data_IF_060245083257
#
_entry.id   IF_060245083257
#
_cell.length_a   1.000
_cell.length_b   1.000
_cell.length_c   1.000
_cell.angle_alpha   90.00
_cell.angle_beta   90.00
_cell.angle_gamma   90.00
#
_symmetry.space_group_name_H-M   'P 1'
#
loop_
_entity.id
_entity.type
_entity.pdbx_description
1 polymer ?
#
# COMPACT_ATOMS: atom_id res chain seq x y z
N UNK A 1 -2.97 -9.67 17.78
CA UNK A 1 -2.64 -9.35 16.88
C UNK A 1 -3.64 -7.90 16.53
N UNK A 2 -2.44 -7.25 15.97
CA UNK A 2 -2.50 -5.62 15.27
C UNK A 2 -2.91 -6.06 13.65
N UNK A 3 -4.14 -4.36 13.24
CA UNK A 3 -4.18 -4.48 11.77
C UNK A 3 -2.72 -4.17 10.69
N UNK A 4 -1.72 -3.24 12.59
CA UNK A 4 -0.82 -2.86 11.82
C UNK A 4 0.12 -3.88 11.52
N UNK A 5 0.27 -5.06 12.06
CA UNK A 5 1.29 -6.52 12.25
C UNK A 5 1.06 -7.02 11.22
N UNK A 6 -0.17 -7.01 10.78
CA UNK A 6 -0.75 -7.71 9.30
C UNK A 6 -0.28 -7.29 8.05
N UNK A 7 -0.46 -5.64 8.31
CA UNK A 7 0.24 -4.91 7.53
C UNK A 7 1.53 -4.77 6.98
N UNK A 8 2.02 -5.55 7.87
CA UNK A 8 3.47 -5.68 8.12
C UNK A 8 3.88 -6.44 7.54
N UNK A 9 3.18 -7.48 7.60
CA UNK A 9 3.51 -8.84 6.72
C UNK A 9 3.12 -8.68 5.66
N UNK A 10 2.75 -8.11 4.89
CA UNK A 10 1.73 -8.02 3.31
C UNK A 10 2.84 -6.97 2.90
N UNK A 11 3.54 -6.35 3.33
CA UNK A 11 4.75 -5.03 2.88
C UNK A 11 5.63 -6.15 2.90
N UNK A 12 6.22 -6.54 3.71
CA UNK A 12 7.27 -7.55 3.33
C UNK A 12 7.23 -8.46 1.99
N UNK A 13 6.50 -9.13 1.73
CA UNK A 13 5.89 -9.68 0.38
C UNK A 13 6.27 -8.66 -0.66
N UNK A 14 5.53 -7.37 -0.76
CA UNK A 14 5.83 -6.27 -1.57
C UNK A 14 7.53 -6.52 -2.15
N UNK A 15 8.29 -6.13 -0.91
CA UNK A 15 10.01 -6.04 -1.38
C UNK A 15 10.16 -7.23 -1.66
N UNK A 16 9.88 -8.62 -1.37
CA UNK A 16 10.60 -9.72 -1.56
C UNK A 16 10.07 -10.07 -3.13
N UNK A 17 9.08 -9.34 -3.73
CA UNK A 17 8.73 -9.68 -5.19
C UNK A 17 9.11 -8.27 -6.07
N UNK A 18 9.94 -7.26 -5.07
CA UNK A 18 10.37 -5.76 -5.85
C UNK A 18 8.81 -5.31 -6.48
N UNK A 19 8.35 -5.30 -5.81
CA UNK A 19 6.74 -4.51 -6.16
C UNK A 19 6.26 -3.73 -4.77
N UNK A 20 6.85 -2.38 -4.97
CA UNK A 20 6.36 -1.20 -3.82
C UNK A 20 5.69 -1.00 -3.51
N UNK A 21 4.71 -0.80 -2.27
CA UNK A 21 3.93 -0.88 -1.89
C UNK A 21 3.07 1.20 -2.24
N UNK A 22 1.96 1.06 -2.94
CA UNK A 22 2.03 2.58 -3.31
C UNK A 22 1.40 2.98 -2.14
N UNK A 23 1.71 4.50 -2.10
CA UNK A 23 1.36 5.32 -1.64
C UNK A 23 -0.19 5.75 -1.51
N UNK A 24 -0.55 6.44 -0.17
CA UNK A 24 -1.89 6.52 -0.47
C UNK A 24 -2.58 7.62 -1.74
N UNK A 25 -1.61 8.76 -1.85
CA UNK A 25 -1.64 9.49 -3.36
C UNK A 25 -1.55 8.51 -4.70
N UNK A 26 -0.69 7.48 -5.09
CA UNK A 26 -0.31 6.83 -5.90
C UNK A 26 -1.42 5.72 -5.90
N UNK A 27 -1.81 5.41 -5.03
CA UNK A 27 -3.46 4.33 -4.71
C UNK A 27 -4.76 4.94 -5.54
N UNK A 28 -4.95 6.23 -4.87
CA UNK A 28 -5.69 7.29 -5.74
C UNK A 28 -5.65 6.83 -7.12
N UNK A 29 -4.80 7.51 -7.85
CA UNK A 29 -4.25 7.80 -9.21
C UNK A 29 -4.64 6.39 -9.99
N UNK A 30 -4.08 5.36 -9.26
CA UNK A 30 -4.41 3.53 -10.38
C UNK A 30 -6.21 3.50 -10.26
N UNK A 31 -6.49 4.09 -9.06
CA UNK A 31 -8.01 3.79 -8.99
C UNK A 31 -9.22 4.48 -9.23
N UNK A 32 -8.50 5.98 -10.40
CA UNK A 32 -9.14 6.91 -10.72
C UNK A 32 -9.99 7.74 -9.93
N UNK A 33 -9.36 8.40 -8.19
CA UNK A 33 -9.81 8.44 -7.31
C UNK A 33 -9.71 9.98 -7.19
N UNK A 34 -10.44 10.81 -6.69
CA UNK A 34 -10.35 12.25 -6.17
C UNK A 34 -9.49 12.05 -5.20
N UNK A 35 -8.00 13.19 -5.64
CA UNK A 35 -6.85 13.59 -4.86
C UNK A 35 -7.49 14.03 -3.32
N UNK A 36 -7.25 13.45 -2.20
CA UNK A 36 -7.48 13.82 -0.77
C UNK A 36 -7.08 15.70 -0.71
N UNK A 37 -7.67 15.98 0.02
CA UNK A 37 -8.06 17.55 0.95
C UNK A 37 -7.17 17.52 1.69
#
# INVERSE_FOLDING_TARGET
PSNAALVQRAAALCETYERPVASPAQAREILGLRAAV
#
